data_IF_153402924997
#
_entry.id   IF_153402924997
#
_cell.length_a   1.000
_cell.length_b   1.000
_cell.length_c   1.000
_cell.angle_alpha   90.00
_cell.angle_beta   90.00
_cell.angle_gamma   90.00
#
_symmetry.space_group_name_H-M   'P 1'
#
loop_
_entity.id
_entity.type
_entity.pdbx_description
1 polymer ?
#
# COMPACT_ATOMS: atom_id res chain seq x y z
N UNK A 1 -9.37 -14.02 25.99
CA UNK A 1 -9.22 -12.78 25.24
C UNK A 1 -9.46 -12.51 23.60
N UNK A 2 -8.95 -13.83 23.24
CA UNK A 2 -9.33 -13.66 21.59
C UNK A 2 -10.63 -13.88 21.09
N UNK A 3 -11.64 -14.37 21.78
CA UNK A 3 -13.24 -14.18 21.36
C UNK A 3 -13.77 -12.77 21.47
N UNK A 4 -12.87 -11.98 22.60
CA UNK A 4 -13.67 -10.63 22.80
C UNK A 4 -13.20 -9.95 21.73
N UNK A 5 -11.85 -10.25 21.24
CA UNK A 5 -11.39 -9.06 20.05
C UNK A 5 -12.20 -9.12 18.66
N UNK A 6 -12.45 -10.70 18.59
CA UNK A 6 -13.28 -11.28 17.67
C UNK A 6 -14.72 -10.49 17.30
N UNK A 7 -15.26 -10.76 18.74
CA UNK A 7 -16.54 -9.81 19.10
C UNK A 7 -16.80 -8.47 19.01
N UNK A 8 -15.61 -8.13 19.17
CA UNK A 8 -15.77 -6.73 18.99
C UNK A 8 -15.33 -6.10 17.05
N UNK A 9 -14.13 -6.90 16.93
CA UNK A 9 -13.94 -6.69 15.40
C UNK A 9 -15.58 -6.32 14.37
N UNK A 10 -16.27 -7.20 14.80
CA UNK A 10 -17.88 -7.82 14.03
C UNK A 10 -18.70 -6.42 14.19
N UNK A 11 -18.10 -5.46 15.21
CA UNK A 11 -19.58 -4.25 15.27
C UNK A 11 -18.52 -2.88 14.31
N UNK A 12 -17.48 -3.18 13.99
CA UNK A 12 -16.52 -1.72 13.29
C UNK A 12 -17.86 -1.79 12.67
N UNK A 13 -18.17 -2.40 11.61
CA UNK A 13 -18.22 -1.92 10.02
C UNK A 13 -19.28 -1.16 10.13
N UNK A 14 -20.66 -1.32 11.24
CA UNK A 14 -21.59 -0.65 12.33
C UNK A 14 -21.92 0.59 12.45
N UNK A 15 -20.10 1.03 13.10
CA UNK A 15 -19.80 2.34 13.53
C UNK A 15 -19.47 2.96 12.80
N UNK A 16 -19.55 3.20 11.38
CA UNK A 16 -19.06 3.92 10.24
C UNK A 16 -20.38 5.30 10.40
N UNK A 17 -19.36 6.03 10.32
CA UNK A 17 -20.38 7.61 9.98
C UNK A 17 -20.28 7.96 8.33
N UNK A 18 -21.06 8.30 8.51
CA UNK A 18 -21.39 9.26 6.81
C UNK A 18 -21.33 10.67 7.05
N UNK A 19 -20.72 11.49 6.14
CA UNK A 19 -20.75 12.76 6.04
C UNK A 19 -21.37 13.24 4.78
N UNK A 20 -22.41 13.92 4.48
CA UNK A 20 -23.02 14.25 3.35
C UNK A 20 -23.30 13.37 2.41
N UNK A 21 -23.78 11.98 2.82
CA UNK A 21 -23.96 11.24 1.90
C UNK A 21 -22.83 9.92 1.80
N UNK A 22 -21.20 10.20 2.16
CA UNK A 22 -20.09 9.72 1.61
C UNK A 22 -20.28 8.77 2.88
N UNK A 23 -19.27 7.69 2.84
CA UNK A 23 -18.64 7.41 4.11
C UNK A 23 -16.95 7.19 4.03
N UNK A 24 -16.65 8.18 5.46
CA UNK A 24 -15.35 8.04 5.44
C UNK A 24 -14.10 7.32 5.31
N UNK A 25 -13.26 7.53 3.97
CA UNK A 25 -12.21 6.78 3.85
C UNK A 25 -11.57 5.49 5.01
N UNK A 26 -10.97 6.62 6.34
CA UNK A 26 -10.66 5.44 6.99
C UNK A 26 -11.26 4.74 7.65
N UNK A 27 -12.82 4.98 7.93
CA UNK A 27 -13.36 4.05 8.75
C UNK A 27 -13.85 3.02 8.11
N UNK A 28 -14.07 3.06 6.34
CA UNK A 28 -14.23 2.29 5.74
C UNK A 28 -12.54 0.83 5.32
N UNK A 29 -11.67 2.01 5.72
CA UNK A 29 -10.58 0.76 5.69
C UNK A 29 -10.17 -0.19 6.97
N UNK A 30 -11.13 0.51 8.54
CA UNK A 30 -11.09 -0.25 9.40
C UNK A 30 -11.85 -1.18 9.72
N UNK A 31 -13.23 -1.06 9.14
CA UNK A 31 -14.02 -2.08 8.68
C UNK A 31 -13.35 -3.19 7.96
N UNK A 32 -12.90 -2.91 6.81
CA UNK A 32 -12.50 -3.69 5.92
C UNK A 32 -11.33 -4.60 6.74
N UNK A 33 -9.96 -4.18 7.04
CA UNK A 33 -9.46 -4.79 8.27
C UNK A 33 -9.93 -5.38 9.60
N UNK A 34 -11.16 -4.90 10.33
CA UNK A 34 -11.78 -5.92 10.95
C UNK A 34 -11.95 -7.15 10.08
N UNK A 35 -13.23 -7.01 9.58
CA UNK A 35 -13.82 -7.89 8.78
C UNK A 35 -13.11 -9.14 8.04
N UNK A 36 -11.45 -8.64 7.58
CA UNK A 36 -10.56 -9.62 6.97
C UNK A 36 -10.06 -10.08 8.43
N UNK A 37 -9.84 -9.57 9.60
CA UNK A 37 -9.45 -10.26 10.85
C UNK A 37 -10.65 -11.18 11.37
N UNK A 38 -11.55 -11.07 11.00
CA UNK A 38 -12.96 -11.84 11.92
C UNK A 38 -12.50 -13.66 10.57
N UNK A 39 -12.19 -13.00 9.49
CA UNK A 39 -12.08 -14.60 8.24
C UNK A 39 -10.84 -15.10 8.19
N UNK A 40 -10.27 -14.37 8.08
CA UNK A 40 -8.80 -14.82 7.75
C UNK A 40 -8.09 -14.80 9.12
N UNK A 41 -8.21 -14.30 10.40
CA UNK A 41 -7.46 -14.61 11.70
C UNK A 41 -6.14 -13.77 11.27
N UNK A 42 -5.46 -13.08 10.75
CA UNK A 42 -5.02 -11.51 10.08
C UNK A 42 -5.20 -10.23 9.89
N UNK A 43 -4.11 -9.54 10.41
CA UNK A 43 -4.24 -8.31 10.43
C UNK A 43 -2.47 -7.51 10.11
N UNK A 44 -2.10 -8.66 9.42
CA UNK A 44 -0.21 -8.24 9.62
C UNK A 44 -0.14 -7.06 8.83
N UNK A 45 0.89 -6.26 9.30
CA UNK A 45 1.11 -4.76 8.43
C UNK A 45 0.01 -4.09 8.68
N UNK A 46 -1.07 -4.09 9.26
CA UNK A 46 -2.31 -3.07 9.33
C UNK A 46 -1.82 -1.93 9.25
N UNK A 47 -0.87 -1.37 10.35
CA UNK A 47 -0.57 -0.22 10.79
C UNK A 47 0.23 1.07 9.85
N UNK A 48 1.23 -0.20 9.18
CA UNK A 48 1.99 0.39 8.27
C UNK A 48 1.30 0.97 7.02
N UNK A 49 0.51 -0.32 6.08
CA UNK A 49 -0.37 0.31 5.75
C UNK A 49 -1.30 1.50 5.40
N UNK A 50 -1.96 1.43 6.70
CA UNK A 50 -2.66 2.37 7.16
C UNK A 50 -0.99 3.95 6.88
N UNK A 51 0.09 3.88 7.64
CA UNK A 51 0.90 4.72 7.29
C UNK A 51 0.73 5.11 5.77
N UNK A 52 1.36 4.29 4.97
CA UNK A 52 1.58 4.43 3.52
C UNK A 52 0.43 4.97 2.46
N UNK A 53 -0.70 4.60 2.81
CA UNK A 53 -2.22 5.27 2.67
C UNK A 53 -2.57 6.81 3.29
N UNK A 54 -2.22 7.19 4.25
CA UNK A 54 -2.02 8.65 4.79
C UNK A 54 -0.44 9.11 5.24
N UNK A 55 0.24 9.14 3.67
CA UNK A 55 1.75 9.88 3.49
C UNK A 55 2.78 9.57 4.65
N UNK A 56 2.64 8.49 5.39
CA UNK A 56 3.56 8.81 7.30
C UNK A 56 4.72 8.28 6.56
N UNK A 57 4.95 7.64 5.11
CA UNK A 57 6.60 7.21 5.24
C UNK A 57 7.02 8.19 4.64
N UNK A 58 6.67 9.27 3.75
CA UNK A 58 6.86 10.19 3.44
C UNK A 58 7.00 11.51 4.35
N UNK A 59 6.64 11.28 5.36
CA UNK A 59 6.58 12.59 6.42
C UNK A 59 7.80 12.29 7.31
N UNK A 60 8.32 10.15 7.35
CA UNK A 60 9.34 9.81 8.06
C UNK A 60 10.61 9.95 7.02
N UNK A 61 10.18 10.05 5.93
CA UNK A 61 11.18 9.77 5.16
C UNK A 61 12.64 9.91 4.97
N UNK A 62 13.07 11.48 5.57
CA UNK A 62 14.26 11.85 6.22
C UNK A 62 15.42 11.20 7.45
N UNK A 63 14.06 10.79 8.49
CA UNK A 63 14.79 10.44 9.57
C UNK A 63 15.10 8.73 9.30
N UNK A 64 16.26 8.57 8.61
CA UNK A 64 16.63 7.28 8.10
C UNK A 64 16.79 6.30 9.80
N UNK A 65 17.07 6.51 10.85
CA UNK A 65 16.98 5.35 11.95
C UNK A 65 15.50 4.87 11.72
N UNK A 66 14.31 5.97 12.16
CA UNK A 66 12.98 5.12 11.88
C UNK A 66 12.56 4.77 10.53
N UNK A 67 13.10 4.86 9.21
CA UNK A 67 12.83 3.85 8.40
C UNK A 67 13.65 2.79 8.26
N UNK A 68 14.74 2.80 9.02
CA UNK A 68 15.39 1.82 9.30
C UNK A 68 14.58 0.54 10.21
N UNK A 69 14.52 0.94 11.53
CA UNK A 69 13.43 0.40 12.47
C UNK A 69 12.22 -0.19 12.16
N UNK A 70 11.42 0.61 11.07
CA UNK A 70 10.35 0.17 9.90
C UNK A 70 10.57 -0.93 9.53
N UNK A 71 11.62 -0.88 8.91
CA UNK A 71 12.15 -2.08 8.05
C UNK A 71 12.53 -3.55 8.58
N UNK A 72 13.22 -3.19 10.02
CA UNK A 72 13.27 -4.28 10.58
C UNK A 72 12.29 -4.53 11.44
N UNK A 73 11.64 -3.92 12.12
CA UNK A 73 10.13 -4.46 12.09
C UNK A 73 9.54 -5.35 11.26
N UNK A 74 8.97 -4.87 10.04
CA UNK A 74 8.36 -5.25 8.83
C UNK A 74 9.09 -6.71 8.39
N UNK A 75 10.58 -7.09 8.42
CA UNK A 75 11.45 -8.15 8.34
C UNK A 75 11.38 -9.60 9.31
N UNK A 76 10.86 -9.01 10.63
CA UNK A 76 11.01 -9.29 12.32
C UNK A 76 9.41 -10.41 12.10
N UNK A 77 8.20 -9.07 11.64
CA UNK A 77 7.21 -9.46 11.89
C UNK A 77 6.76 -10.65 10.12
N UNK A 78 7.50 -10.63 9.61
CA UNK A 78 7.13 -11.72 8.30
C UNK A 78 8.27 -12.80 8.59
N UNK A 79 9.43 -13.02 9.16
CA UNK A 79 9.93 -14.28 9.66
C UNK A 79 8.79 -14.64 10.49
N UNK A 80 8.47 -14.27 11.58
CA UNK A 80 7.96 -15.09 12.84
C UNK A 80 6.09 -15.69 12.06
N UNK A 81 5.77 -14.96 10.97
CA UNK A 81 4.28 -15.48 10.63
C UNK A 81 4.30 -15.86 8.85
N UNK A 82 4.91 -15.87 8.43
CA UNK A 82 5.33 -16.12 6.92
C UNK A 82 4.71 -17.50 6.55
N UNK A 83 4.71 -18.37 7.56
CA UNK A 83 4.25 -19.99 7.52
C UNK A 83 2.85 -20.26 7.47
N UNK A 84 2.11 -19.01 7.63
CA UNK A 84 0.10 -18.66 7.87
C UNK A 84 -0.03 -17.58 7.28
N UNK A 85 1.10 -17.00 6.36
CA UNK A 85 0.81 -15.84 5.62
C UNK A 85 -0.01 -15.98 4.07
N UNK A 86 -1.19 -15.35 3.51
CA UNK A 86 -1.81 -15.92 2.58
C UNK A 86 -1.24 -14.76 1.41
N UNK A 87 -1.45 -15.10 0.21
CA UNK A 87 -1.37 -14.00 -1.28
C UNK A 87 -1.26 -12.46 -0.58
N UNK A 88 -2.27 -12.26 -0.24
CA UNK A 88 -2.48 -10.77 0.08
C UNK A 88 -1.37 -10.13 1.48
N UNK A 89 -1.71 -11.03 2.45
CA UNK A 89 -0.15 -10.61 3.52
C UNK A 89 1.09 -10.62 3.00
N UNK A 90 1.42 -11.47 1.99
CA UNK A 90 2.54 -11.52 1.08
C UNK A 90 2.89 -10.14 0.18
N UNK A 91 1.97 -9.97 -0.32
CA UNK A 91 2.41 -8.87 -1.44
C UNK A 91 2.00 -7.71 -0.20
N UNK A 92 1.63 -7.57 0.50
CA UNK A 92 1.80 -6.58 1.59
C UNK A 92 3.17 -5.94 2.28
N UNK A 93 3.55 -7.52 2.28
CA UNK A 93 4.82 -7.69 3.31
C UNK A 93 5.87 -6.96 2.15
N UNK A 94 5.53 -7.41 1.02
CA UNK A 94 7.04 -7.24 -0.08
C UNK A 94 6.46 -5.53 -0.72
N UNK A 95 5.73 -5.29 -0.80
CA UNK A 95 5.44 -4.04 -1.02
C UNK A 95 5.50 -2.76 -0.35
N UNK A 96 5.70 -3.09 1.38
CA UNK A 96 5.86 -2.29 2.03
C UNK A 96 7.35 -1.81 2.54
N UNK A 97 7.92 -3.32 2.37
CA UNK A 97 9.12 -3.32 2.29
C UNK A 97 9.71 -2.51 1.26
N UNK A 98 9.48 -2.22 -0.13
CA UNK A 98 9.62 -1.78 -1.18
C UNK A 98 9.51 -0.46 -0.84
N UNK A 99 8.35 0.16 -0.36
CA UNK A 99 8.28 1.67 0.31
C UNK A 99 9.77 1.85 1.18
N UNK A 100 9.74 1.13 2.55
CA UNK A 100 11.24 1.49 3.06
C UNK A 100 12.29 1.59 2.19
N UNK A 101 12.43 0.15 1.08
CA UNK A 101 13.91 0.34 0.12
C UNK A 101 13.84 1.52 0.02
N UNK A 102 12.96 1.80 -0.92
CA UNK A 102 13.31 3.28 -1.93
C UNK A 102 13.38 4.93 -1.07
N UNK A 103 12.95 4.59 0.30
CA UNK A 103 13.10 5.88 0.67
C UNK A 103 14.72 5.51 1.41
N UNK A 104 15.47 4.61 1.64
CA UNK A 104 16.51 4.20 2.39
C UNK A 104 17.22 4.36 1.27
N UNK A 105 16.94 4.74 -0.38
CA UNK A 105 17.51 4.78 -1.83
C UNK A 105 18.20 3.45 -2.15
N UNK A 106 17.52 2.51 -1.75
CA UNK A 106 17.73 0.56 -1.85
C UNK A 106 17.07 0.28 -3.32
N UNK A 107 17.45 1.16 -4.39
CA UNK A 107 16.65 1.08 -5.41
C UNK A 107 16.47 -0.33 -5.81
N UNK A 108 17.56 -1.43 -6.05
CA UNK A 108 17.61 -2.41 -7.00
C UNK A 108 17.06 -3.35 -6.10
N UNK A 109 17.01 -3.38 -4.29
CA UNK A 109 16.14 -4.08 -3.69
C UNK A 109 14.49 -3.70 -3.78
N UNK A 110 14.44 -2.57 -3.74
CA UNK A 110 12.94 -1.87 -3.94
C UNK A 110 12.18 -2.26 -4.83
N UNK A 111 12.92 -2.68 -6.44
CA UNK A 111 12.42 -3.28 -7.38
C UNK A 111 12.01 -4.68 -7.63
N UNK A 112 13.35 -5.38 -6.72
CA UNK A 112 12.79 -6.83 -6.82
C UNK A 112 11.73 -7.02 -5.71
N UNK A 113 11.31 -6.30 -4.43
CA UNK A 113 10.64 -6.41 -3.92
C UNK A 113 8.92 -5.92 -4.76
N UNK A 114 9.02 -4.91 -5.26
CA UNK A 114 7.93 -4.28 -6.29
C UNK A 114 7.30 -5.63 -7.17
N UNK A 115 8.53 -6.39 -7.75
CA UNK A 115 8.19 -7.56 -8.82
C UNK A 115 7.48 -8.52 -8.00
N UNK A 116 8.30 -8.94 -6.93
CA UNK A 116 7.41 -10.01 -5.69
C UNK A 116 6.25 -9.59 -5.46
N UNK A 117 5.73 -8.42 -5.31
CA UNK A 117 4.13 -8.31 -5.36
C UNK A 117 3.49 -8.52 -6.85
N UNK A 118 3.80 -7.99 -7.89
CA UNK A 118 3.74 -8.23 -9.27
C UNK A 118 3.14 -9.70 -9.32
N UNK A 119 4.16 -10.43 -9.07
CA UNK A 119 3.80 -11.78 -9.21
C UNK A 119 2.64 -12.76 -8.85
N UNK A 120 2.08 -12.02 -7.41
CA UNK A 120 0.98 -12.38 -6.74
C UNK A 120 0.13 -11.83 -7.26
N UNK A 121 0.06 -10.53 -8.20
CA UNK A 121 -1.24 -9.74 -8.54
C UNK A 121 -2.79 -10.77 -8.87
N UNK A 122 -2.65 -12.06 -9.37
CA UNK A 122 -3.38 -13.10 -9.89
C UNK A 122 -4.14 -13.67 -8.59
N UNK A 123 -3.20 -13.89 -7.51
CA UNK A 123 -3.81 -14.62 -6.17
C UNK A 123 -4.07 -13.68 -5.18
N UNK A 124 -4.54 -12.44 -5.55
CA UNK A 124 -4.89 -11.41 -4.65
C UNK A 124 -6.73 -11.36 -4.18
N UNK A 125 -6.87 -11.62 -3.17
CA UNK A 125 -8.55 -11.48 -3.24
C UNK A 125 -8.73 -10.02 -2.40
N UNK A 126 -8.62 -10.18 -1.40
CA UNK A 126 -8.80 -8.54 -0.47
C UNK A 126 -7.86 -7.32 -0.86
N UNK A 127 -6.83 -7.02 -1.45
CA UNK A 127 -5.74 -5.93 -1.37
C UNK A 127 -5.70 -5.84 -3.23
N UNK A 128 -6.63 -6.31 -3.47
CA UNK A 128 -6.81 -5.53 -5.36
C UNK A 128 -5.97 -4.25 -5.43
N UNK A 129 -5.76 -3.06 -4.42
CA UNK A 129 -5.41 -2.12 -4.67
C UNK A 129 -3.46 -2.19 -4.51
N UNK A 130 -2.82 -2.97 -4.22
CA UNK A 130 -1.08 -3.31 -3.88
C UNK A 130 -0.84 -3.53 -5.77
N UNK A 131 -1.36 -3.78 -6.35
CA UNK A 131 -0.79 -3.90 -7.97
C UNK A 131 -0.64 -2.96 -8.49
N UNK A 132 -2.05 -2.02 -8.53
CA UNK A 132 -1.63 0.03 -9.18
C UNK A 132 -0.78 0.41 -7.84
N UNK A 133 -0.69 0.66 -6.87
CA UNK A 133 -0.16 0.94 -6.35
C UNK A 133 1.69 0.80 -6.44
N UNK A 134 2.17 -0.45 -6.76
CA UNK A 134 3.17 -1.29 -6.79
C UNK A 134 3.60 -0.45 -8.50
N UNK A 135 3.01 -0.60 -9.21
CA UNK A 135 3.74 0.11 -10.59
C UNK A 135 3.56 1.84 -10.65
N UNK A 136 3.21 2.59 -9.29
CA UNK A 136 2.82 3.72 -8.85
C UNK A 136 4.36 3.65 -8.40
N UNK A 137 4.81 3.26 -7.70
CA UNK A 137 6.13 2.94 -6.47
C UNK A 137 7.21 2.46 -7.37
N UNK A 138 6.84 1.79 -8.74
CA UNK A 138 8.05 1.51 -9.51
C UNK A 138 8.44 2.49 -10.42
N UNK A 139 7.12 3.56 -10.90
CA UNK A 139 7.51 4.71 -11.49
C UNK A 139 8.19 5.56 -10.65
N UNK A 140 7.91 5.82 -9.44
CA UNK A 140 8.77 6.79 -8.50
C UNK A 140 10.26 6.23 -8.46
N UNK A 141 10.79 5.40 -8.13
CA UNK A 141 12.16 4.36 -8.52
C UNK A 141 12.80 5.25 -9.98
N UNK A 142 11.84 5.16 -11.07
CA UNK A 142 12.19 5.37 -12.35
C UNK A 142 12.53 6.95 -12.46
N UNK A 143 11.74 7.76 -11.76
CA UNK A 143 11.37 9.37 -11.76
C UNK A 143 12.64 9.67 -11.09
N UNK A 144 12.94 8.99 -9.77
CA UNK A 144 14.33 9.22 -9.37
C UNK A 144 15.41 9.21 -9.94
N UNK A 145 15.57 7.96 -10.57
CA UNK A 145 17.06 7.46 -11.81
C UNK A 145 16.77 8.91 -13.04
N UNK A 146 16.02 9.53 -12.90
CA UNK A 146 15.62 10.36 -14.14
C UNK A 146 15.00 9.64 -14.92
N UNK A 147 14.68 8.30 -15.58
CA UNK A 147 14.82 7.45 -16.61
C UNK A 147 13.14 7.99 -16.80
N UNK A 148 12.77 9.00 -17.55
CA UNK A 148 10.79 9.51 -17.44
C UNK A 148 10.60 8.87 -18.13
N UNK A 149 11.01 8.70 -19.17
CA UNK A 149 10.17 7.81 -20.32
C UNK A 149 9.85 6.27 -20.10
N UNK A 150 10.29 6.17 -18.98
CA UNK A 150 10.60 4.75 -18.23
C UNK A 150 8.92 4.89 -17.17
N UNK A 151 9.27 5.67 -16.22
CA UNK A 151 8.16 6.02 -15.97
C UNK A 151 6.63 6.08 -15.98
N UNK A 152 6.71 7.08 -17.53
CA UNK A 152 5.53 7.34 -18.18
C UNK A 152 4.50 6.27 -18.29
N UNK A 153 4.56 5.19 -19.10
CA UNK A 153 4.16 4.20 -18.95
C UNK A 153 3.45 3.24 -17.93
N UNK A 154 4.35 3.39 -16.74
CA UNK A 154 4.06 2.61 -15.76
C UNK A 154 2.95 3.50 -14.50
N UNK A 155 3.41 4.66 -14.97
CA UNK A 155 1.75 5.64 -14.22
C UNK A 155 0.57 5.36 -15.28
N UNK A 156 0.70 5.03 -16.47
CA UNK A 156 -0.30 4.62 -17.39
C UNK A 156 -1.12 3.51 -17.08
N UNK A 157 0.34 2.48 -16.83
CA UNK A 157 0.03 0.89 -16.40
C UNK A 157 -1.15 1.10 -14.69
N UNK A 158 -0.19 2.20 -13.95
CA UNK A 158 -0.71 2.35 -12.56
C UNK A 158 -2.67 2.46 -12.45
N UNK A 159 -2.70 3.56 -13.58
CA UNK A 159 -4.13 4.26 -13.53
C UNK A 159 -5.19 3.15 -14.54
N UNK A 160 -4.41 2.48 -15.30
CA UNK A 160 -5.46 1.28 -16.18
C UNK A 160 -6.42 0.58 -15.35
N UNK A 161 -5.84 0.18 -14.30
CA UNK A 161 -6.71 -0.57 -12.96
C UNK A 161 -7.93 0.55 -12.42
N UNK A 162 -9.10 -0.19 -12.23
CA UNK A 162 -9.96 -0.09 -11.50
C UNK A 162 -11.07 -0.63 -10.91
N UNK A 163 -11.90 0.05 -9.85
CA UNK A 163 -13.07 -0.38 -9.31
C UNK A 163 -12.00 -0.90 -7.54
N UNK A 164 -10.75 -0.69 -7.26
CA UNK A 164 -10.46 -1.11 -6.09
C UNK A 164 -10.31 0.18 -5.16
N UNK A 165 -10.21 -0.41 -3.64
CA UNK A 165 -10.35 0.75 -2.69
C UNK A 165 -9.37 1.54 -2.47
N UNK A 166 -9.67 3.20 -2.73
CA UNK A 166 -8.72 4.02 -2.36
C UNK A 166 -7.52 4.36 -4.19
N UNK A 167 -8.82 3.74 -5.04
CA UNK A 167 -8.51 4.47 -6.53
C UNK A 167 -7.91 5.64 -6.87
N UNK A 168 -9.40 6.89 -6.39
CA UNK A 168 -9.02 8.13 -6.38
C UNK A 168 -7.35 8.92 -5.47
N UNK A 169 -7.38 8.16 -4.47
CA UNK A 169 -6.24 8.48 -4.00
C UNK A 169 -4.90 8.19 -4.57
N UNK A 170 -4.81 7.31 -5.00
CA UNK A 170 -3.92 6.60 -6.09
C UNK A 170 -3.83 7.63 -7.30
N UNK A 171 -5.02 7.91 -8.15
CA UNK A 171 -4.69 8.69 -8.79
C UNK A 171 -4.50 10.67 -8.74
N UNK A 172 -4.65 11.33 -7.50
CA UNK A 172 -4.25 12.16 -7.24
C UNK A 172 -2.47 12.13 -7.14
N UNK A 173 -2.18 11.01 -6.14
CA UNK A 173 -0.89 10.47 -6.52
C UNK A 173 -0.18 10.77 -7.82
N UNK A 174 -0.54 9.99 -8.84
CA UNK A 174 0.00 9.64 -10.36
C UNK A 174 -0.38 11.46 -10.75
N UNK A 175 -1.10 11.69 -10.45
CA UNK A 175 -1.32 13.11 -11.01
C UNK A 175 0.09 13.94 -10.64
N UNK A 176 -0.08 14.10 -9.30
CA UNK A 176 0.85 15.04 -8.27
C UNK A 176 2.57 14.08 -8.88
N UNK A 177 3.18 12.86 -9.65
CA UNK A 177 4.34 12.69 -9.70
C UNK A 177 4.48 13.06 -11.20
N UNK A 178 3.41 13.47 -11.94
CA UNK A 178 3.16 13.51 -13.57
C UNK A 178 3.47 15.07 -13.45
N UNK A 179 3.16 15.84 -12.24
CA UNK A 179 3.04 17.38 -12.41
C UNK A 179 4.84 17.73 -12.64
N UNK A 180 5.47 16.51 -10.94
CA UNK A 180 6.21 17.03 -10.91
C UNK A 180 7.63 16.36 -12.11
N UNK A 181 7.12 15.71 -13.05
CA UNK A 181 7.55 15.52 -14.69
C UNK A 181 7.84 16.52 -15.41
N UNK A 182 6.99 17.59 -15.28
CA UNK A 182 7.28 18.46 -15.62
C UNK A 182 6.04 18.67 -17.47
N UNK A 183 4.74 17.23 -17.08
CA UNK A 183 3.95 16.75 -18.00
C UNK A 183 2.96 17.05 -17.46
N UNK A 184 2.01 18.19 -18.06
CA UNK A 184 0.55 18.34 -17.76
C UNK A 184 -0.26 17.62 -18.26
N UNK A 185 -0.84 16.62 -17.68
CA UNK A 185 -2.40 15.85 -18.05
C UNK A 185 -3.68 16.76 -18.11
N UNK A 186 -4.10 16.98 -19.05
CA UNK A 186 -5.43 17.43 -19.23
C UNK A 186 -6.50 16.28 -18.35
N UNK A 187 -7.23 17.29 -17.49
CA UNK A 187 -8.36 16.85 -17.14
C UNK A 187 -9.68 16.17 -18.22
N UNK A 188 -10.15 15.43 -18.11
CA UNK A 188 -10.78 14.96 -18.71
C UNK A 188 -11.65 14.24 -17.77
#
# INVERSE_FOLDING_TARGET
>A
MESVVQSDARKIDGLRQRIAGKSIPMEKYCARKANRFVTKKTLMFAHYEFMYFWNGFDIVANNLPVMQGILEDLENIWLMRKSGADADDRALYFFLKAACLRNLRQFTAAEFAIQEVLKLEVDLIDFAYLPPNAFYELALLRIADGLRDEAEPLLAKARSYKGFPLENKLHFRIHSAMENLGTRTPMV
#
